data_IF_872047439406
#
_entry.id   IF_872047439406
#
_cell.length_a   1.000
_cell.length_b   1.000
_cell.length_c   1.000
_cell.angle_alpha   90.00
_cell.angle_beta   90.00
_cell.angle_gamma   90.00
#
_symmetry.space_group_name_H-M   'P 1'
#
loop_
_entity.id
_entity.type
_entity.pdbx_description
1 polymer ?
#
# COMPACT_ATOMS: atom_id res chain seq x y z
N UNK A 1 -11.79 -12.27 8.44
CA UNK A 1 -10.47 -11.73 7.82
C UNK A 1 -9.70 -12.63 7.97
N UNK A 2 -8.98 -12.84 6.51
CA UNK A 2 -7.67 -13.50 6.56
C UNK A 2 -6.24 -12.92 6.78
N UNK A 3 -5.26 -13.09 7.14
CA UNK A 3 -3.50 -12.49 7.10
C UNK A 3 -3.09 -12.85 6.08
N UNK A 4 -3.02 -11.66 5.01
CA UNK A 4 -2.22 -11.28 3.91
C UNK A 4 -0.99 -10.91 4.03
N UNK A 5 0.13 -11.64 3.84
CA UNK A 5 1.88 -10.88 4.09
C UNK A 5 2.65 -11.38 2.56
N UNK A 6 3.59 -10.31 2.33
CA UNK A 6 4.46 -10.16 1.63
C UNK A 6 4.58 -8.76 0.85
N UNK A 7 4.90 -8.62 -0.08
CA UNK A 7 5.03 -7.74 -0.65
C UNK A 7 3.80 -7.17 -1.69
N UNK A 8 3.18 -6.14 -2.44
CA UNK A 8 2.42 -5.96 -3.12
C UNK A 8 1.79 -6.58 -4.17
N UNK A 9 3.16 -6.94 -5.05
CA UNK A 9 3.30 -7.90 -6.45
C UNK A 9 2.70 -9.73 -5.57
N UNK A 10 3.40 -9.35 -4.58
CA UNK A 10 2.88 -11.36 -4.05
C UNK A 10 1.67 -11.36 -3.29
N UNK A 11 0.92 -10.54 -2.32
CA UNK A 11 0.18 -10.09 -2.41
C UNK A 11 -1.10 -10.07 -3.49
N UNK A 12 -1.01 -9.23 -4.69
CA UNK A 12 -1.67 -9.69 -5.99
C UNK A 12 -2.06 -11.16 -6.13
N UNK A 13 -0.55 -11.66 -6.51
CA UNK A 13 -0.64 -12.95 -6.74
C UNK A 13 -1.57 -13.95 -6.35
N UNK A 14 -1.44 -13.74 -4.83
CA UNK A 14 -1.87 -14.63 -3.69
C UNK A 14 -4.08 -14.05 -4.36
N UNK A 15 -3.98 -13.35 -4.53
CA UNK A 15 -5.71 -12.75 -5.16
C UNK A 15 -6.24 -13.38 -5.96
N UNK A 16 -5.10 -13.20 -7.31
CA UNK A 16 -5.28 -14.08 -8.57
C UNK A 16 -5.33 -15.57 -8.40
N UNK A 17 -4.79 -16.59 -7.40
CA UNK A 17 -4.65 -17.33 -7.33
C UNK A 17 -6.05 -17.80 -6.30
N UNK A 18 -6.81 -17.14 -5.87
CA UNK A 18 -7.83 -17.19 -5.30
C UNK A 18 -7.91 -17.65 -3.41
N UNK A 19 -6.71 -16.81 -3.34
CA UNK A 19 -6.33 -17.29 -1.93
C UNK A 19 -7.71 -16.67 -1.07
N UNK A 20 -7.89 -15.17 -1.23
CA UNK A 20 -9.14 -14.45 -1.29
C UNK A 20 -10.06 -13.74 -2.04
N UNK A 21 -11.03 -13.67 -1.47
CA UNK A 21 -11.73 -12.96 -2.69
C UNK A 21 -11.45 -11.64 -3.28
N UNK A 22 -10.75 -10.70 -2.28
CA UNK A 22 -10.88 -9.79 -2.56
C UNK A 22 -9.39 -9.00 -1.34
N UNK A 23 -8.69 -7.83 -1.68
CA UNK A 23 -7.76 -7.08 -0.97
C UNK A 23 -7.46 -6.16 -0.68
N UNK A 24 -7.01 -5.16 0.33
CA UNK A 24 -6.92 -3.92 0.54
C UNK A 24 -5.42 -3.42 0.51
N UNK A 25 -5.55 -2.14 -0.42
CA UNK A 25 -3.80 -1.62 -0.85
C UNK A 25 -3.83 0.10 -0.48
N UNK A 26 -2.88 0.60 -0.46
CA UNK A 26 -3.00 1.49 -0.20
C UNK A 26 -2.29 2.35 -1.96
N UNK A 27 -3.32 3.33 -2.19
CA UNK A 27 -3.09 3.78 -3.84
C UNK A 27 -2.26 4.38 -4.04
N UNK A 28 -1.23 4.77 -3.18
CA UNK A 28 -0.27 5.79 -3.18
C UNK A 28 1.31 4.56 -3.48
N UNK A 29 0.95 3.40 -2.94
CA UNK A 29 1.90 2.06 -3.47
C UNK A 29 1.36 1.61 -5.07
N UNK A 30 0.24 1.45 -4.95
CA UNK A 30 -0.04 0.86 -6.48
C UNK A 30 0.20 2.24 -7.66
N UNK A 31 0.37 2.87 -7.69
CA UNK A 31 0.36 4.49 -8.54
C UNK A 31 1.96 4.67 -8.44
N UNK A 32 2.87 4.07 -7.24
CA UNK A 32 4.32 4.20 -7.47
C UNK A 32 4.85 3.05 -8.06
N UNK A 33 4.23 2.37 -8.60
CA UNK A 33 4.60 1.00 -9.11
C UNK A 33 4.12 0.69 -10.58
N UNK A 34 3.04 1.81 -10.71
CA UNK A 34 2.02 1.67 -12.25
C UNK A 34 1.57 0.45 -12.46
N UNK A 35 0.86 0.36 -11.48
CA UNK A 35 -0.26 -1.06 -11.16
C UNK A 35 -1.72 -0.57 -10.69
N UNK A 36 -1.75 0.73 -10.92
CA UNK A 36 -3.32 1.37 -10.62
C UNK A 36 -4.18 0.28 -11.65
N UNK A 37 -4.33 -0.48 -12.51
CA UNK A 37 -4.52 -1.25 -13.58
C UNK A 37 -5.62 -2.47 -12.50
N UNK A 38 -5.34 -2.64 -11.11
CA UNK A 38 -5.49 -3.48 -10.39
C UNK A 38 -6.49 -2.81 -9.27
N UNK A 39 -6.93 -1.91 -9.57
CA UNK A 39 -7.65 -0.85 -8.49
C UNK A 39 -9.63 -1.64 -9.14
N UNK A 40 -10.09 -1.93 -8.11
CA UNK A 40 -11.46 -2.02 -8.33
C UNK A 40 -12.24 -0.68 -7.98
N UNK A 41 -12.10 -0.27 -7.06
CA UNK A 41 -12.44 1.40 -6.26
C UNK A 41 -11.39 1.66 -5.31
N UNK A 42 -11.28 3.01 -4.83
CA UNK A 42 -10.80 3.72 -4.33
C UNK A 42 -11.99 4.63 -3.21
N UNK A 43 -11.52 3.92 -1.71
CA UNK A 43 -12.38 3.88 -0.77
C UNK A 43 -12.22 5.06 -0.20
N UNK A 44 -13.57 6.28 0.20
CA UNK A 44 -13.55 7.30 0.82
C UNK A 44 -13.16 7.50 1.97
N UNK A 45 -12.59 8.41 2.42
CA UNK A 45 -12.27 8.43 4.12
C UNK A 45 -13.38 8.53 4.69
N UNK A 46 -14.47 8.50 4.38
CA UNK A 46 -15.51 7.95 5.76
C UNK A 46 -15.85 6.55 5.66
N UNK A 47 -15.21 5.85 4.66
CA UNK A 47 -15.45 4.18 4.18
C UNK A 47 -13.70 3.45 4.86
N UNK A 48 -13.25 4.12 4.70
CA UNK A 48 -11.44 3.81 5.42
C UNK A 48 -11.21 4.95 5.64
N UNK A 49 -10.73 5.29 6.73
CA UNK A 49 -9.78 5.84 7.37
C UNK A 49 -8.38 5.69 7.43
N UNK A 50 -7.22 6.45 6.90
CA UNK A 50 -6.26 6.18 6.12
C UNK A 50 -4.89 5.70 7.63
N UNK A 51 -3.66 5.13 7.51
CA UNK A 51 -3.14 4.99 8.58
C UNK A 51 -2.59 6.48 8.30
N UNK A 52 -1.88 6.57 9.92
CA UNK A 52 -0.82 7.83 9.92
C UNK A 52 -0.08 7.92 8.81
N UNK A 53 0.20 8.95 8.11
CA UNK A 53 1.10 8.94 7.02
C UNK A 53 1.11 8.20 5.93
N UNK A 54 0.01 7.44 5.57
CA UNK A 54 -0.16 6.80 4.52
C UNK A 54 0.32 7.87 2.93
N UNK A 55 0.94 7.13 2.02
CA UNK A 55 1.60 7.62 0.74
C UNK A 55 2.98 8.65 1.48
N UNK A 56 2.93 9.32 2.59
CA UNK A 56 4.39 10.40 2.70
C UNK A 56 5.55 9.19 2.77
N UNK A 57 6.47 9.87 2.11
CA UNK A 57 7.82 9.04 2.06
C UNK A 57 8.43 10.06 3.33
N UNK A 58 8.71 9.76 4.01
CA UNK A 58 10.26 9.96 5.45
C UNK A 58 11.13 10.09 4.84
N UNK A 59 12.35 10.98 4.49
CA UNK A 59 13.85 11.25 4.53
C UNK A 59 14.20 11.32 6.04
N UNK A 60 15.37 9.94 6.50
CA UNK A 60 15.44 10.16 7.37
C UNK A 60 16.87 10.36 7.71
N UNK A 61 18.25 11.78 8.30
CA UNK A 61 19.17 11.62 8.48
C UNK A 61 19.56 11.15 10.02
N UNK A 62 20.91 11.33 10.05
CA UNK A 62 20.96 11.32 11.83
C UNK A 62 21.07 13.07 12.02
N UNK A 63 20.97 12.92 13.91
CA UNK A 63 20.58 13.94 14.44
C UNK A 63 21.85 15.08 13.88
N UNK A 64 22.74 14.76 14.14
CA UNK A 64 24.33 15.18 13.54
C UNK A 64 24.98 14.96 12.73
N UNK A 65 24.01 15.19 11.38
CA UNK A 65 24.49 14.91 9.92
C UNK A 65 24.94 16.32 9.47
N UNK A 66 25.21 17.33 9.91
CA UNK A 66 25.50 19.01 9.43
C UNK A 66 25.90 19.15 7.84
N UNK A 67 25.83 17.70 6.75
CA UNK A 67 25.90 17.82 5.49
C UNK A 67 24.67 17.81 4.62
N UNK A 68 23.88 17.18 5.65
CA UNK A 68 22.37 16.56 5.45
C UNK A 68 21.30 17.48 5.10
#
# INVERSE_FOLDING_TARGET
VENIRGNVQTRLKKLKEGKVKATLLALAGLKRLDMTENVTAILSIDEMLPAVAQGAIGIACRTNDDKM
#
